data_IF_853817672719
#
_entry.id   IF_853817672719
#
_cell.length_a   1.000
_cell.length_b   1.000
_cell.length_c   1.000
_cell.angle_alpha   90.00
_cell.angle_beta   90.00
_cell.angle_gamma   90.00
#
_symmetry.space_group_name_H-M   'P 1'
#
loop_
_entity.id
_entity.type
_entity.pdbx_description
1 polymer ?
#
# COMPACT_ATOMS: atom_id res chain seq x y z
N UNK A 1 -60.48 38.38 8.67
CA UNK A 1 -59.74 37.98 9.84
C UNK A 1 -58.83 37.14 10.13
N UNK A 2 -57.70 37.11 9.66
CA UNK A 2 -56.52 37.00 9.72
C UNK A 2 -56.42 35.44 10.99
N UNK A 3 -55.46 34.73 10.02
CA UNK A 3 -54.62 33.78 11.22
C UNK A 3 -54.03 33.86 12.29
N UNK A 4 -53.42 32.63 13.03
CA UNK A 4 -52.48 32.91 14.07
C UNK A 4 -51.73 31.46 13.09
N UNK A 5 -50.62 31.93 12.54
CA UNK A 5 -49.66 30.82 12.26
C UNK A 5 -49.01 30.97 13.77
N UNK A 6 -48.57 29.70 14.13
CA UNK A 6 -48.00 29.07 15.56
C UNK A 6 -47.03 28.29 14.90
N UNK A 7 -45.91 28.32 14.82
CA UNK A 7 -44.28 27.51 14.81
C UNK A 7 -44.39 26.23 15.47
N UNK A 8 -44.33 25.26 14.47
CA UNK A 8 -43.93 24.34 14.57
C UNK A 8 -42.87 24.11 13.34
N UNK A 9 -42.17 24.65 13.77
CA UNK A 9 -40.49 25.28 13.25
C UNK A 9 -39.45 25.09 14.38
N UNK A 10 -38.89 23.85 14.56
CA UNK A 10 -38.23 23.12 15.39
C UNK A 10 -37.53 22.17 15.92
N UNK A 11 -38.13 20.99 15.02
CA UNK A 11 -37.16 19.39 15.04
C UNK A 11 -36.54 19.14 13.76
N UNK A 12 -35.94 20.16 13.86
CA UNK A 12 -34.45 19.79 12.59
C UNK A 12 -33.47 20.24 13.17
N UNK A 13 -32.41 19.17 13.41
CA UNK A 13 -30.65 20.06 13.63
C UNK A 13 -30.69 19.62 15.21
N UNK A 14 -30.36 18.57 15.52
CA UNK A 14 -29.30 18.44 16.42
C UNK A 14 -29.26 16.95 16.84
N UNK A 15 -29.05 16.79 15.40
CA UNK A 15 -28.34 14.85 15.31
C UNK A 15 -26.80 15.28 15.46
N UNK A 16 -26.56 14.71 16.55
CA UNK A 16 -25.07 15.31 17.19
C UNK A 16 -24.11 14.37 16.14
N UNK A 17 -23.90 14.17 15.31
CA UNK A 17 -22.76 13.69 14.44
C UNK A 17 -21.53 14.39 15.38
N UNK A 18 -21.33 13.38 16.32
CA UNK A 18 -20.10 13.23 17.21
C UNK A 18 -19.73 12.47 15.96
N UNK A 19 -18.93 12.74 14.97
CA UNK A 19 -17.85 11.86 14.38
C UNK A 19 -16.97 11.71 15.00
N UNK A 20 -16.90 10.54 15.58
CA UNK A 20 -16.08 9.34 16.07
C UNK A 20 -14.85 9.40 15.70
N UNK A 21 -13.44 9.82 15.91
CA UNK A 21 -12.00 9.65 15.17
C UNK A 21 -12.49 8.45 14.20
N UNK A 22 -12.97 8.24 12.62
CA UNK A 22 -12.47 7.38 12.22
C UNK A 22 -11.88 6.27 12.21
N UNK A 23 -11.42 5.05 12.91
CA UNK A 23 -10.10 4.89 13.01
C UNK A 23 -10.00 4.73 11.11
N UNK A 24 -8.56 4.58 10.64
CA UNK A 24 -8.19 4.42 9.54
C UNK A 24 -8.60 3.57 9.26
N UNK A 25 -8.97 3.84 7.62
CA UNK A 25 -9.20 2.36 6.89
C UNK A 25 -8.57 1.59 6.57
N UNK A 26 -8.12 0.22 6.20
CA UNK A 26 -7.02 -0.53 6.11
C UNK A 26 -6.65 -0.24 5.00
N UNK A 27 -7.11 0.51 3.82
CA UNK A 27 -7.39 0.76 2.31
C UNK A 27 -6.68 2.54 2.92
N UNK A 28 -6.69 3.12 3.62
CA UNK A 28 -5.51 4.65 3.50
C UNK A 28 -4.35 4.07 4.48
N UNK A 29 -4.46 3.31 5.30
CA UNK A 29 -3.14 3.21 6.09
C UNK A 29 -2.01 2.02 4.87
N UNK A 30 -2.78 0.90 3.87
CA UNK A 30 -2.32 0.58 3.15
C UNK A 30 -1.61 1.53 1.54
N UNK A 31 -2.21 2.37 1.51
CA UNK A 31 -2.37 2.98 0.44
C UNK A 31 -0.34 4.24 1.03
N UNK A 32 -0.93 4.49 2.59
CA UNK A 32 0.09 5.31 3.04
C UNK A 32 1.47 4.57 3.20
N UNK A 33 1.46 3.50 3.80
CA UNK A 33 2.50 2.55 3.51
C UNK A 33 3.09 1.95 2.32
N UNK A 34 2.28 1.67 1.24
CA UNK A 34 3.19 1.48 0.17
C UNK A 34 3.39 2.78 -0.71
N UNK A 35 3.35 3.73 -0.66
CA UNK A 35 3.82 5.43 -1.02
C UNK A 35 5.06 4.94 -0.62
N UNK A 36 5.15 4.83 0.80
CA UNK A 36 6.93 5.19 1.24
C UNK A 36 7.83 3.85 1.15
N UNK A 37 7.06 2.71 0.64
CA UNK A 37 7.69 1.34 0.80
C UNK A 37 7.90 0.72 -1.20
N UNK A 38 7.57 1.99 -2.03
CA UNK A 38 8.07 1.95 -3.03
C UNK A 38 8.37 2.86 -3.64
N UNK A 39 8.62 4.49 -2.65
CA UNK A 39 9.84 4.71 -2.73
C UNK A 39 11.32 4.35 -2.55
N UNK A 40 10.83 3.82 -1.19
CA UNK A 40 12.30 3.08 -0.71
C UNK A 40 12.89 1.91 -2.23
N UNK A 41 11.90 0.93 -2.56
CA UNK A 41 12.21 0.17 -3.65
C UNK A 41 12.97 0.98 -4.46
N UNK A 42 12.15 2.08 -5.47
CA UNK A 42 12.65 2.42 -6.14
C UNK A 42 13.98 3.61 -6.09
N UNK A 43 14.13 3.66 -4.43
CA UNK A 43 15.67 4.28 -4.25
C UNK A 43 17.19 3.48 -4.75
N UNK A 44 16.33 2.20 -4.17
CA UNK A 44 17.67 0.89 -4.77
C UNK A 44 18.27 0.73 -3.21
N UNK A 45 17.92 1.64 -1.78
CA UNK A 45 18.76 1.46 -0.81
C UNK A 45 18.17 0.44 -0.31
N UNK A 46 19.33 -0.90 0.12
CA UNK A 46 18.94 -2.15 1.09
C UNK A 46 18.30 -1.61 2.22
N UNK A 47 19.01 -0.48 3.07
CA UNK A 47 18.25 -0.30 4.69
C UNK A 47 17.14 0.48 4.61
N UNK A 48 17.37 1.25 3.48
CA UNK A 48 15.36 1.57 3.75
C UNK A 48 14.37 0.64 3.70
N UNK A 49 14.96 -0.29 2.22
CA UNK A 49 13.41 -1.18 2.23
C UNK A 49 13.64 -2.26 3.32
N UNK A 50 14.66 -2.74 4.22
CA UNK A 50 14.70 -3.21 4.95
C UNK A 50 14.32 -2.81 6.58
N UNK A 51 14.35 -1.37 6.66
CA UNK A 51 13.93 -0.32 7.59
C UNK A 51 12.35 -0.43 7.63
N UNK A 52 11.71 -0.88 6.47
CA UNK A 52 10.40 -1.21 6.47
C UNK A 52 9.80 -2.54 7.27
N UNK A 53 10.72 -3.40 7.41
CA UNK A 53 10.24 -4.87 8.34
C UNK A 53 10.13 -4.36 9.74
N UNK A 54 9.32 -4.94 9.85
CA UNK A 54 9.02 -5.09 11.50
C UNK A 54 10.36 -6.09 12.27
N UNK A 55 11.26 -5.38 13.28
CA UNK A 55 12.40 -6.14 13.58
C UNK A 55 12.25 -7.82 14.18
N UNK A 56 12.74 -8.32 13.65
CA UNK A 56 12.32 -10.04 13.81
C UNK A 56 13.35 -10.37 15.08
N UNK A 57 12.51 -11.57 15.85
CA UNK A 57 13.71 -11.82 16.99
C UNK A 57 14.33 -13.10 16.06
N UNK A 58 15.59 -12.98 15.31
CA UNK A 58 15.94 -14.33 14.50
C UNK A 58 17.17 -13.19 13.59
N UNK A 59 17.39 -15.05 12.36
CA UNK A 59 17.57 -14.39 11.38
C UNK A 59 16.64 -14.01 10.12
N UNK A 60 16.23 -12.56 10.18
CA UNK A 60 15.75 -12.03 9.12
C UNK A 60 16.01 -12.25 8.05
N UNK A 61 15.69 -13.47 7.44
CA UNK A 61 16.06 -13.84 6.04
C UNK A 61 15.26 -13.11 4.67
N UNK A 62 14.83 -11.93 5.22
CA UNK A 62 14.68 -10.42 3.91
C UNK A 62 16.08 -10.24 2.77
N UNK A 63 15.97 -10.49 1.23
CA UNK A 63 16.46 -10.60 0.93
C UNK A 63 16.15 -9.35 0.08
N UNK A 64 16.71 -8.27 0.58
CA UNK A 64 15.99 -6.39 0.17
C UNK A 64 16.63 -6.36 -1.04
N UNK A 65 17.87 -6.75 -1.47
CA UNK A 65 18.24 -7.04 -2.61
C UNK A 65 17.66 -7.45 -3.71
N UNK A 66 17.17 -8.81 -3.51
CA UNK A 66 15.99 -9.19 -4.31
C UNK A 66 14.66 -8.81 -4.60
N UNK A 67 14.04 -8.32 -3.41
CA UNK A 67 13.39 -7.56 -3.71
C UNK A 67 12.95 -6.07 -4.41
N UNK A 68 14.01 -5.14 -4.49
CA UNK A 68 14.16 -4.69 -4.69
C UNK A 68 14.13 -4.58 -6.90
N UNK A 69 15.25 -5.84 -7.00
CA UNK A 69 15.24 -6.14 -8.32
C UNK A 69 14.10 -6.74 -9.19
N UNK A 70 13.42 -6.86 -8.09
CA UNK A 70 11.90 -7.94 -8.69
C UNK A 70 11.06 -6.54 -8.86
N UNK A 71 11.17 -5.57 -7.86
CA UNK A 71 9.88 -5.02 -7.61
C UNK A 71 10.26 -3.04 -8.33
N UNK A 72 11.25 -2.83 -8.77
CA UNK A 72 11.64 -1.43 -9.07
C UNK A 72 11.25 -1.47 -10.38
N UNK A 73 10.71 0.44 -10.18
CA UNK A 73 10.14 0.23 -11.47
C UNK A 73 8.62 0.32 -11.91
N UNK A 74 7.89 -0.47 -10.92
CA UNK A 74 6.85 -1.03 -11.18
C UNK A 74 5.81 -0.19 -10.15
N UNK A 75 4.34 -0.20 -10.95
CA UNK A 75 3.62 0.14 -9.88
C UNK A 75 2.84 -0.59 -8.95
N UNK A 76 2.31 -0.20 -7.81
CA UNK A 76 1.47 -0.92 -7.16
C UNK A 76 -0.01 -1.04 -7.04
N UNK A 77 -0.71 -1.67 -6.90
CA UNK A 77 -1.90 -1.90 -6.74
C UNK A 77 -3.03 -2.75 -6.14
N UNK A 78 -4.15 -2.46 -5.55
CA UNK A 78 -4.69 -2.97 -4.39
C UNK A 78 -6.10 -4.29 -4.88
N UNK A 79 -5.33 -5.40 -4.85
CA UNK A 79 -6.57 -6.43 -5.11
C UNK A 79 -8.05 -6.54 -3.63
N UNK A 80 -7.53 -6.14 -2.28
CA UNK A 80 -8.35 -6.41 -0.73
C UNK A 80 -7.22 -5.93 0.20
N UNK A 81 -7.37 -4.61 0.71
CA UNK A 81 -7.39 -4.41 2.19
C UNK A 81 -8.19 -4.75 3.24
N UNK A 82 -7.53 -5.47 4.38
CA UNK A 82 -8.40 -5.96 5.29
C UNK A 82 -8.05 -6.15 6.58
N UNK A 83 -8.51 -5.14 7.77
CA UNK A 83 -7.82 -5.84 9.50
C UNK A 83 -8.61 -7.32 9.43
N UNK A 84 -7.32 -7.53 10.18
CA UNK A 84 -7.00 -9.17 10.99
C UNK A 84 -6.32 -8.87 12.59
N UNK A 85 -7.47 -8.82 13.46
CA UNK A 85 -7.31 -8.88 14.57
C UNK A 85 -6.50 -6.94 14.36
N UNK A 86 -5.27 -6.76 14.99
CA UNK A 86 -4.25 -5.70 15.18
C UNK A 86 -3.67 -5.41 13.70
N UNK A 87 -3.89 -6.05 13.05
CA UNK A 87 -3.00 -6.30 11.52
C UNK A 87 -3.63 -5.63 10.87
N UNK A 88 -3.46 -4.98 9.53
CA UNK A 88 -3.71 -5.12 8.44
C UNK A 88 -2.88 -6.23 7.02
N UNK A 89 -4.09 -7.08 6.84
CA UNK A 89 -3.85 -7.58 5.46
C UNK A 89 -4.31 -7.23 4.20
N UNK A 90 -3.33 -7.07 3.33
CA UNK A 90 -2.96 -6.41 1.99
C UNK A 90 -2.98 -7.68 0.75
N UNK A 91 -3.57 -7.59 -0.19
CA UNK A 91 -3.14 -8.75 -1.74
C UNK A 91 -2.78 -7.47 -2.44
N UNK A 92 -1.60 -7.38 -2.81
CA UNK A 92 -0.89 -6.55 -4.00
C UNK A 92 -0.89 -7.02 -5.18
N UNK A 93 -0.96 -6.12 -5.91
CA UNK A 93 -0.05 -6.75 -7.96
C UNK A 93 0.35 -5.66 -8.06
N UNK A 94 1.66 -5.67 -8.89
CA UNK A 94 2.34 -4.77 -9.59
C UNK A 94 2.38 -5.28 -10.79
N UNK A 95 2.49 -3.45 -11.62
CA UNK A 95 2.28 -3.46 -12.94
C UNK A 95 3.28 -2.66 -13.60
N UNK A 96 4.18 -3.38 -14.69
CA UNK A 96 4.72 -2.41 -15.73
C UNK A 96 4.06 -1.20 -15.63
N UNK A 97 4.80 0.19 -15.81
CA UNK A 97 4.18 1.13 -16.44
C UNK A 97 3.44 1.56 -17.59
N UNK A 98 2.25 1.78 -17.63
CA UNK A 98 1.69 2.29 -19.04
C UNK A 98 0.91 0.82 -19.40
N UNK A 99 0.87 -0.63 -18.35
CA UNK A 99 -0.08 -1.58 -18.77
C UNK A 99 -0.95 -1.97 -17.70
N UNK A 100 -2.00 -1.90 -18.20
CA UNK A 100 -3.22 -2.17 -17.02
C UNK A 100 -2.66 -4.16 -16.43
N UNK A 101 -2.28 -4.77 -17.12
CA UNK A 101 -1.73 -6.12 -17.17
C UNK A 101 -0.79 -6.72 -15.83
N UNK A 102 -1.26 -6.84 -14.43
CA UNK A 102 -0.50 -7.61 -13.23
C UNK A 102 0.93 -8.33 -13.86
N UNK A 103 2.01 -7.95 -13.76
CA UNK A 103 3.22 -8.74 -14.01
C UNK A 103 3.62 -9.55 -12.52
N UNK A 104 3.39 -9.12 -11.18
CA UNK A 104 3.51 -10.09 -10.30
C UNK A 104 2.61 -8.93 -9.13
N UNK A 105 2.47 -10.07 -8.09
CA UNK A 105 1.24 -10.29 -7.03
C UNK A 105 2.29 -10.84 -5.90
N UNK A 106 1.70 -10.29 -4.69
CA UNK A 106 2.10 -10.64 -3.37
C UNK A 106 1.22 -10.35 -2.23
N UNK A 107 1.15 -11.00 -0.55
CA UNK A 107 0.54 -10.77 -0.17
C UNK A 107 1.39 -10.41 0.91
N UNK A 108 0.78 -9.19 1.82
CA UNK A 108 1.73 -8.36 3.03
C UNK A 108 0.67 -8.42 4.25
N UNK A 109 0.92 -9.02 5.51
CA UNK A 109 0.70 -8.47 6.83
C UNK A 109 1.53 -7.22 7.01
N UNK A 110 0.54 -6.30 7.33
CA UNK A 110 1.34 -4.64 8.59
C UNK A 110 0.94 -5.11 9.80
N UNK A 111 2.29 -4.60 10.55
CA UNK A 111 1.90 -4.49 12.07
C UNK A 111 1.82 -2.30 12.15
N UNK A 112 1.26 -2.46 13.25
CA UNK A 112 1.54 -1.33 13.89
C UNK A 112 2.75 -1.35 14.54
N UNK A 113 4.13 -0.29 14.38
CA UNK A 113 4.87 -0.13 15.69
C UNK A 113 4.52 0.63 16.33
N UNK A 114 4.05 0.47 18.31
CA UNK A 114 3.66 1.45 18.63
C UNK A 114 4.87 2.35 19.18
N UNK A 115 6.06 2.11 18.58
CA UNK A 115 7.09 3.24 19.39
C UNK A 115 7.16 4.62 18.28
N UNK A 116 6.79 4.22 17.32
CA UNK A 116 6.93 5.61 16.50
C UNK A 116 5.95 5.40 15.27
N UNK A 117 4.51 5.15 15.53
CA UNK A 117 3.28 4.88 15.03
C UNK A 117 3.44 4.98 14.05
N UNK A 118 4.31 3.98 13.45
CA UNK A 118 4.41 3.45 11.77
C UNK A 118 3.81 2.11 11.36
N UNK A 119 3.49 1.93 10.60
CA UNK A 119 3.24 0.70 10.05
C UNK A 119 3.91 0.08 9.29
N UNK A 120 4.31 -1.00 9.55
CA UNK A 120 6.13 -2.09 9.14
C UNK A 120 5.50 -3.81 8.80
N UNK A 121 6.16 -4.02 7.71
CA UNK A 121 6.11 -5.25 7.20
C UNK A 121 6.37 -6.53 8.68
N UNK A 122 5.24 -7.17 9.17
CA UNK A 122 5.14 -8.07 9.91
C UNK A 122 5.97 -9.71 9.30
N UNK A 123 5.02 -9.61 7.78
CA UNK A 123 5.14 -10.78 7.15
C UNK A 123 4.80 -10.72 5.75
N UNK A 124 5.81 -11.23 4.97
CA UNK A 124 4.96 -11.27 3.32
C UNK A 124 5.48 -12.43 2.44
N UNK A 125 4.33 -12.99 1.44
CA UNK A 125 4.25 -13.62 0.62
C UNK A 125 5.52 -14.04 -0.52
N UNK A 126 6.03 -14.90 -0.83
CA UNK A 126 6.68 -14.57 -2.44
C UNK A 126 6.36 -14.10 -2.82
N UNK A 127 7.03 -13.02 -3.98
CA UNK A 127 6.96 -12.56 -4.67
C UNK A 127 6.18 -13.48 -6.07
N UNK A 128 5.19 -13.27 -6.53
CA UNK A 128 5.08 -14.26 -7.07
C UNK A 128 4.45 -13.48 -8.91
N UNK A 129 4.78 -13.74 -10.05
CA UNK A 129 5.08 -13.56 -11.38
C UNK A 129 6.28 -14.01 -12.36
N UNK A 130 6.46 -14.11 -13.80
CA UNK A 130 7.28 -14.38 -14.29
C UNK A 130 8.44 -13.12 -13.83
N UNK A 131 9.74 -13.81 -13.61
CA UNK A 131 10.77 -12.90 -13.61
C UNK A 131 10.94 -11.78 -14.08
N UNK A 132 11.18 -10.41 -13.85
CA UNK A 132 11.62 -9.65 -14.65
C UNK A 132 12.91 -10.05 -15.46
N UNK A 133 12.87 -10.30 -16.64
CA UNK A 133 13.66 -10.34 -17.65
C UNK A 133 14.17 -8.44 -17.61
N UNK A 134 15.17 -8.44 -17.12
CA UNK A 134 16.45 -7.34 -17.14
C UNK A 134 15.59 -7.00 -18.80
N UNK A 135 14.46 -5.73 -18.53
CA UNK A 135 14.39 -4.95 -20.06
C UNK A 135 15.51 -4.62 -21.05
N UNK A 136 16.10 -5.42 -21.41
CA UNK A 136 17.01 -5.46 -22.46
C UNK A 136 16.42 -4.32 -23.44
N UNK A 137 17.87 -3.26 -23.09
CA UNK A 137 17.48 -2.21 -24.40
C UNK A 137 16.96 -2.64 -25.72
N UNK A 138 15.68 -2.33 -25.94
CA UNK A 138 15.02 -2.34 -27.26
C UNK A 138 16.53 -1.42 -28.14
N UNK A 139 17.35 -2.07 -28.64
CA UNK A 139 18.37 -1.11 -29.75
C UNK A 139 17.05 -1.43 -30.98
N UNK A 140 16.79 0.00 -31.33
CA UNK A 140 16.38 -0.03 -32.75
C UNK A 140 17.29 -0.86 -33.77
N UNK A 141 16.33 -1.46 -34.83
CA UNK A 141 17.06 -2.12 -36.37
C UNK A 141 18.05 -0.99 -36.81
N UNK A 142 19.17 -0.70 -36.72
CA UNK A 142 19.77 0.05 -37.65
C UNK A 142 19.47 -0.37 -39.20
N UNK A 143 18.90 0.20 -39.59
CA UNK A 143 18.91 0.68 -41.40
C UNK A 143 19.40 0.77 -42.18
N UNK A 144 20.78 0.26 -42.18
CA UNK A 144 21.48 0.73 -43.32
C UNK A 144 20.94 0.91 -44.45
N UNK A 145 20.64 2.16 -45.29
CA UNK A 145 20.30 2.77 -46.56
C UNK A 145 21.85 2.91 -47.49
#
# INVERSE_FOLDING_TARGET
MRLPILLLVSILGFVSVFGAPTDPDAIEISHNFFKRFMKAINSGDLFQVLAMFSPQRGDTNVDAGHLISELKGLRVSFRSANFVGADVNVSCVFRPPRTEKAAKSAEFILEKNAEVDTWLIKSMSDVKGPKTAQLHHFYPPLVMG
#
